data_IF_768077227315
#
_entry.id   IF_768077227315
#
_cell.length_a   1.000
_cell.length_b   1.000
_cell.length_c   1.000
_cell.angle_alpha   90.00
_cell.angle_beta   90.00
_cell.angle_gamma   90.00
#
_symmetry.space_group_name_H-M   'P 1'
#
loop_
_entity.id
_entity.type
_entity.pdbx_description
1 polymer ?
#
# COMPACT_ATOMS: atom_id res chain seq x y z
N UNK A 1 -31.21 -70.59 1.36
CA UNK A 1 -31.09 -68.48 1.51
C UNK A 1 -32.62 -68.39 0.85
N UNK A 2 -32.92 -67.49 1.52
CA UNK A 2 -34.00 -66.90 1.20
C UNK A 2 -33.79 -65.59 -0.13
N UNK A 3 -34.76 -65.36 -1.42
CA UNK A 3 -34.37 -64.42 -1.85
C UNK A 3 -35.56 -62.92 -1.61
N UNK A 4 -35.00 -62.28 -1.60
CA UNK A 4 -36.51 -61.19 -1.36
C UNK A 4 -36.41 -59.82 -2.51
N UNK A 5 -37.40 -59.52 -2.52
CA UNK A 5 -37.67 -58.48 -3.49
C UNK A 5 -37.74 -57.08 -3.34
N UNK A 6 -36.89 -56.39 -4.10
CA UNK A 6 -36.01 -55.16 -4.15
C UNK A 6 -37.24 -54.05 -3.81
N UNK A 7 -38.45 -54.32 -4.32
CA UNK A 7 -39.50 -53.16 -4.67
C UNK A 7 -40.31 -53.68 -3.28
N UNK A 8 -40.52 -54.70 -3.09
CA UNK A 8 -42.07 -54.81 -2.21
C UNK A 8 -41.45 -55.97 -1.10
N UNK A 9 -40.18 -56.02 -0.87
CA UNK A 9 -39.39 -56.66 0.61
C UNK A 9 -40.26 -58.14 1.02
N UNK A 10 -40.78 -58.33 -0.10
CA UNK A 10 -41.51 -59.79 -0.09
C UNK A 10 -39.92 -60.91 0.12
N UNK A 11 -40.34 -62.32 0.43
CA UNK A 11 -39.17 -63.09 0.70
C UNK A 11 -39.92 -64.17 -0.33
N UNK A 12 -38.70 -64.99 -0.66
CA UNK A 12 -39.39 -66.29 -1.30
C UNK A 12 -38.29 -67.47 -1.03
N UNK A 13 -38.61 -69.10 -1.48
CA UNK A 13 -38.06 -69.46 -1.30
C UNK A 13 -37.05 -70.41 -2.48
N UNK A 14 -37.56 -69.66 -3.52
CA UNK A 14 -36.86 -70.07 -4.55
C UNK A 14 -36.76 -68.53 -5.70
N UNK A 15 -35.16 -68.84 -7.12
CA UNK A 15 -35.40 -67.59 -7.43
C UNK A 15 -36.48 -67.79 -8.56
N UNK A 16 -36.70 -68.85 -8.81
CA UNK A 16 -37.84 -68.71 -10.38
C UNK A 16 -39.16 -67.98 -9.61
N UNK A 17 -39.87 -67.91 -8.23
CA UNK A 17 -40.50 -67.42 -7.61
C UNK A 17 -40.71 -65.96 -7.43
N UNK A 18 -39.17 -65.75 -6.84
CA UNK A 18 -39.01 -64.17 -7.14
C UNK A 18 -39.06 -63.35 -8.78
N UNK A 19 -38.45 -64.31 -9.23
CA UNK A 19 -38.68 -63.90 -11.28
C UNK A 19 -40.16 -63.38 -11.34
N UNK A 20 -40.66 -64.79 -10.97
CA UNK A 20 -42.42 -64.58 -11.52
C UNK A 20 -43.03 -63.38 -10.99
N UNK A 21 -42.65 -63.19 -9.73
CA UNK A 21 -43.88 -61.96 -8.81
C UNK A 21 -43.16 -60.99 -9.32
N UNK A 22 -42.08 -60.25 -9.26
CA UNK A 22 -41.31 -59.17 -10.16
C UNK A 22 -42.45 -58.90 -11.27
N UNK A 23 -42.73 -59.67 -11.98
CA UNK A 23 -43.42 -60.01 -13.40
C UNK A 23 -44.71 -59.40 -13.21
N UNK A 24 -45.63 -59.79 -11.77
CA UNK A 24 -46.74 -59.23 -11.52
C UNK A 24 -47.27 -57.90 -11.28
N UNK A 25 -48.58 -57.86 -11.72
CA UNK A 25 -49.20 -56.34 -11.86
C UNK A 25 -48.49 -55.38 -10.63
N UNK A 26 -48.77 -55.89 -9.36
CA UNK A 26 -48.46 -55.77 -8.24
C UNK A 26 -47.41 -55.31 -7.98
N UNK A 27 -46.07 -56.25 -8.17
CA UNK A 27 -44.75 -55.95 -8.05
C UNK A 27 -44.31 -54.61 -8.94
N UNK A 28 -44.92 -55.00 -10.36
CA UNK A 28 -44.87 -53.86 -11.42
C UNK A 28 -45.10 -52.27 -11.22
N UNK A 29 -46.54 -52.49 -10.23
CA UNK A 29 -46.76 -51.18 -9.51
C UNK A 29 -45.78 -50.06 -9.19
N UNK A 30 -45.54 -51.05 -7.85
CA UNK A 30 -44.87 -50.55 -6.89
C UNK A 30 -43.07 -50.22 -7.15
N UNK A 31 -42.82 -50.75 -8.51
CA UNK A 31 -41.39 -50.52 -8.97
C UNK A 31 -41.97 -48.79 -9.88
N UNK A 32 -42.85 -49.07 -10.19
CA UNK A 32 -43.63 -47.63 -11.21
C UNK A 32 -43.47 -46.13 -9.93
N UNK A 33 -43.80 -46.76 -8.90
CA UNK A 33 -43.99 -45.45 -7.80
C UNK A 33 -42.54 -45.33 -6.96
N UNK A 34 -41.65 -46.41 -7.11
CA UNK A 34 -40.52 -46.04 -6.71
C UNK A 34 -39.70 -45.14 -8.03
N UNK A 35 -39.60 -45.59 -8.94
CA UNK A 35 -38.74 -45.21 -9.95
C UNK A 35 -39.71 -43.29 -9.97
N UNK A 36 -40.88 -42.73 -9.93
CA UNK A 36 -41.08 -41.73 -10.13
C UNK A 36 -40.72 -41.22 -8.69
N UNK A 37 -41.06 -41.61 -7.68
CA UNK A 37 -39.98 -41.19 -6.50
C UNK A 37 -38.44 -40.67 -6.97
N UNK A 38 -38.32 -41.84 -7.05
CA UNK A 38 -36.86 -41.42 -7.41
C UNK A 38 -36.44 -40.52 -8.41
N UNK A 39 -37.12 -40.09 -9.37
CA UNK A 39 -36.60 -39.30 -10.30
C UNK A 39 -37.17 -37.78 -9.56
N UNK A 40 -38.53 -37.70 -8.98
CA UNK A 40 -38.90 -36.75 -8.03
C UNK A 40 -37.60 -36.01 -6.66
N UNK A 41 -37.22 -37.30 -6.26
CA UNK A 41 -35.89 -36.86 -5.60
C UNK A 41 -34.50 -36.47 -6.28
N UNK A 42 -34.50 -36.83 -7.59
CA UNK A 42 -33.19 -36.25 -8.60
C UNK A 42 -33.42 -35.22 -8.92
N UNK A 43 -34.46 -34.42 -9.50
CA UNK A 43 -35.00 -33.71 -9.38
C UNK A 43 -34.96 -32.57 -8.61
N UNK A 44 -35.39 -32.54 -7.33
CA UNK A 44 -35.32 -31.81 -6.23
C UNK A 44 -33.52 -31.79 -5.88
N UNK A 45 -33.01 -32.66 -5.65
CA UNK A 45 -31.93 -32.51 -5.76
C UNK A 45 -30.71 -32.05 -6.33
N UNK A 46 -30.88 -31.91 -7.69
CA UNK A 46 -30.79 -30.95 -8.86
C UNK A 46 -31.16 -29.62 -8.58
N UNK A 47 -32.41 -29.20 -8.12
CA UNK A 47 -32.48 -27.85 -7.61
C UNK A 47 -31.72 -27.33 -6.47
N UNK A 48 -31.44 -28.22 -5.59
CA UNK A 48 -30.98 -27.10 -4.28
C UNK A 48 -29.24 -27.52 -4.36
N UNK A 49 -28.95 -28.66 -5.66
CA UNK A 49 -27.44 -28.19 -5.64
C UNK A 49 -27.23 -26.34 -6.82
N UNK A 50 -28.40 -26.39 -7.55
CA UNK A 50 -28.08 -24.88 -8.00
C UNK A 50 -28.24 -24.33 -7.58
N UNK A 51 -29.16 -23.77 -6.60
CA UNK A 51 -29.38 -22.68 -5.48
C UNK A 51 -28.47 -22.83 -4.46
N UNK A 52 -27.71 -23.98 -3.97
CA UNK A 52 -26.15 -23.98 -3.10
C UNK A 52 -25.32 -23.30 -3.72
N UNK A 53 -24.96 -23.97 -5.01
CA UNK A 53 -23.87 -23.00 -5.99
C UNK A 53 -23.99 -21.46 -6.38
N UNK A 54 -25.19 -20.86 -6.37
CA UNK A 54 -26.02 -19.33 -5.95
C UNK A 54 -25.23 -18.73 -4.92
N UNK A 55 -25.71 -19.23 -4.13
CA UNK A 55 -25.58 -19.51 -2.15
C UNK A 55 -24.16 -19.01 -2.21
N UNK A 56 -23.19 -19.74 -2.84
CA UNK A 56 -21.88 -19.85 -2.75
C UNK A 56 -21.32 -18.79 -3.02
N UNK A 57 -21.65 -18.37 -4.41
CA UNK A 57 -21.29 -17.07 -5.28
C UNK A 57 -21.28 -15.74 -4.72
N UNK A 58 -22.65 -15.22 -3.62
CA UNK A 58 -23.29 -14.54 -3.51
C UNK A 58 -22.57 -14.63 -1.88
N UNK A 59 -21.83 -14.99 -1.56
CA UNK A 59 -21.68 -15.35 -0.34
C UNK A 59 -20.05 -14.59 -0.81
N UNK A 60 -19.20 -15.32 -1.50
CA UNK A 60 -17.97 -14.84 -1.75
C UNK A 60 -17.94 -13.24 -2.38
N UNK A 61 -19.04 -12.81 -2.99
CA UNK A 61 -19.20 -11.41 -3.14
C UNK A 61 -19.60 -10.75 -1.99
N UNK A 62 -20.39 -10.82 -0.60
CA UNK A 62 -20.80 -10.35 0.03
C UNK A 62 -19.03 -10.13 0.78
N UNK A 63 -18.22 -11.32 0.74
CA UNK A 63 -16.74 -11.34 1.33
C UNK A 63 -15.88 -10.14 0.59
N UNK A 64 -15.98 -9.73 -0.65
CA UNK A 64 -15.18 -8.72 -1.38
C UNK A 64 -15.67 -7.38 -0.84
N UNK A 65 -16.61 -7.39 -0.81
CA UNK A 65 -17.55 -6.28 -0.35
C UNK A 65 -17.31 -5.56 0.64
N UNK A 66 -17.14 -6.70 2.12
CA UNK A 66 -16.80 -6.36 3.56
C UNK A 66 -15.57 -5.77 3.27
N UNK A 67 -14.20 -6.35 2.83
CA UNK A 67 -13.50 -6.27 2.71
C UNK A 67 -12.63 -5.11 1.91
N UNK A 68 -13.69 -4.35 0.97
CA UNK A 68 -13.64 -2.90 0.78
C UNK A 68 -13.95 -2.20 1.65
N UNK A 69 -15.08 -2.58 2.39
CA UNK A 69 -16.04 -1.44 3.66
C UNK A 69 -14.99 -1.10 4.79
N UNK A 70 -13.79 -2.73 4.74
CA UNK A 70 -13.01 -2.47 6.17
C UNK A 70 -12.05 -1.63 5.53
N UNK A 71 -11.62 -1.40 4.36
CA UNK A 71 -10.56 -0.74 3.88
C UNK A 71 -11.02 0.88 4.15
N UNK A 72 -12.16 1.06 3.42
CA UNK A 72 -12.68 2.71 3.43
C UNK A 72 -12.94 3.12 4.56
N UNK A 73 -13.57 1.82 5.95
CA UNK A 73 -13.35 2.57 7.42
C UNK A 73 -11.87 3.12 7.63
N UNK A 74 -10.73 1.98 7.34
CA UNK A 74 -9.54 2.75 8.14
C UNK A 74 -9.52 3.64 7.37
N UNK A 75 -9.51 3.95 5.87
CA UNK A 75 -9.22 5.35 5.61
C UNK A 75 -9.75 6.67 6.32
N UNK A 76 -10.85 6.49 6.29
CA UNK A 76 -11.58 7.50 7.29
C UNK A 76 -11.33 7.79 8.74
N UNK A 77 -10.85 6.92 9.19
CA UNK A 77 -10.52 6.71 10.86
C UNK A 77 -9.17 7.46 10.78
N UNK A 78 -8.04 7.40 9.97
CA UNK A 78 -7.25 7.78 9.51
C UNK A 78 -6.90 8.95 9.03
N UNK A 79 -8.21 9.69 8.68
CA UNK A 79 -8.19 11.29 7.92
C UNK A 79 -8.95 11.60 8.98
N UNK A 80 -10.08 11.24 10.18
CA UNK A 80 -10.55 11.43 11.04
C UNK A 80 -9.23 11.99 12.51
N UNK A 81 -8.29 10.91 12.36
CA UNK A 81 -7.23 11.16 13.20
C UNK A 81 -6.19 12.26 13.42
N UNK A 82 -6.29 12.45 12.15
CA UNK A 82 -5.62 13.41 11.24
C UNK A 82 -5.92 15.04 11.08
N UNK A 83 -7.26 14.97 10.86
CA UNK A 83 -8.32 16.16 11.17
C UNK A 83 -7.91 16.51 13.05
N UNK A 84 -8.04 15.53 13.83
CA UNK A 84 -8.25 15.69 14.78
C UNK A 84 -7.37 16.26 15.47
N UNK A 85 -5.80 15.77 15.13
CA UNK A 85 -4.54 16.76 15.96
C UNK A 85 -4.08 17.71 15.45
N UNK A 86 -4.70 18.00 14.13
CA UNK A 86 -4.67 19.75 13.22
C UNK A 86 -5.63 20.77 14.39
N UNK A 87 -6.80 19.81 14.87
CA UNK A 87 -7.53 21.07 15.63
C UNK A 87 -7.40 21.24 16.60
N UNK A 88 -6.71 20.00 17.58
CA UNK A 88 -5.95 20.17 18.75
C UNK A 88 -4.11 21.15 18.53
N UNK A 89 -3.82 20.61 17.96
CA UNK A 89 -2.47 21.82 17.87
C UNK A 89 -3.23 23.07 17.46
N UNK A 90 -4.43 23.58 16.43
CA UNK A 90 -4.84 24.93 16.91
C UNK A 90 -5.54 25.59 18.10
N UNK A 91 -6.04 24.57 18.43
CA UNK A 91 -7.35 25.38 20.10
C UNK A 91 -5.74 25.68 21.12
N UNK A 92 -4.43 24.34 20.97
CA UNK A 92 -3.57 25.04 22.00
C UNK A 92 -2.83 26.10 21.48
N UNK A 93 -3.13 26.49 20.35
CA UNK A 93 -2.21 27.99 19.95
C UNK A 93 -2.68 28.94 20.58
N UNK A 94 -2.42 29.01 21.67
CA UNK A 94 -3.17 30.52 22.42
C UNK A 94 -3.08 31.61 21.33
N UNK A 95 -4.32 32.43 21.51
CA UNK A 95 -4.79 33.70 20.79
C UNK A 95 -4.18 34.91 21.35
N UNK A 96 -2.81 34.64 22.06
CA UNK A 96 -2.48 36.02 22.49
C UNK A 96 -2.29 36.75 21.45
N UNK A 97 -2.50 37.39 20.79
CA UNK A 97 -2.27 38.81 19.98
C UNK A 97 -0.71 39.07 20.65
N UNK A 98 0.74 38.97 20.92
CA UNK A 98 1.60 39.26 21.25
C UNK A 98 2.18 39.89 20.16
N UNK A 99 2.38 41.05 19.42
CA UNK A 99 3.11 41.75 18.95
C UNK A 99 4.65 40.81 18.88
N UNK A 100 4.59 39.83 18.73
CA UNK A 100 6.18 39.43 18.69
C UNK A 100 6.64 39.92 17.32
N UNK A 101 7.53 41.03 17.48
CA UNK A 101 8.50 41.43 16.42
C UNK A 101 9.40 39.91 16.06
N UNK A 102 8.77 39.54 14.94
CA UNK A 102 9.21 38.33 14.52
C UNK A 102 10.87 38.39 14.18
N UNK A 103 11.87 38.13 15.18
CA UNK A 103 13.02 37.59 15.11
C UNK A 103 12.88 36.64 13.82
N UNK A 104 12.62 36.31 12.39
CA UNK A 104 13.23 36.18 11.37
C UNK A 104 14.55 35.50 11.76
N UNK A 105 14.96 34.65 12.18
CA UNK A 105 15.93 33.68 11.88
C UNK A 105 16.24 33.51 10.70
N UNK A 106 17.91 34.38 10.35
CA UNK A 106 18.21 34.65 9.15
C UNK A 106 18.03 33.52 8.21
N UNK A 107 17.09 32.69 7.78
CA UNK A 107 17.32 31.62 6.98
C UNK A 107 17.43 31.78 5.74
N UNK A 108 18.19 32.87 4.92
CA UNK A 108 19.12 33.88 4.64
C UNK A 108 20.13 33.30 4.61
N UNK A 109 20.68 33.25 5.41
CA UNK A 109 22.28 32.22 6.14
C UNK A 109 22.36 30.93 5.52
N UNK A 110 21.34 30.18 5.31
CA UNK A 110 21.77 28.82 5.14
C UNK A 110 20.97 28.44 3.91
N UNK A 111 19.95 29.09 3.47
CA UNK A 111 19.76 29.05 1.84
C UNK A 111 20.71 29.46 1.06
N UNK A 112 21.08 28.32 -0.37
CA UNK A 112 21.76 28.93 -1.54
C UNK A 112 21.41 30.42 -1.84
N UNK A 113 22.44 31.53 -2.05
CA UNK A 113 22.46 32.72 -3.00
C UNK A 113 21.78 32.32 -4.49
N UNK A 114 21.89 31.48 -5.21
CA UNK A 114 21.20 30.68 -6.44
C UNK A 114 19.70 30.59 -5.71
N UNK A 115 19.09 30.96 -7.19
CA UNK A 115 17.71 30.68 -6.57
C UNK A 115 17.53 29.42 -7.80
N UNK A 116 16.24 28.91 -7.19
CA UNK A 116 15.70 27.24 -8.12
C UNK A 116 15.59 27.92 -9.33
N UNK A 117 16.22 27.83 -9.65
CA UNK A 117 15.67 28.01 -11.67
C UNK A 117 14.44 26.90 -12.29
N UNK A 118 13.51 26.99 -11.28
CA UNK A 118 12.47 25.99 -12.41
C UNK A 118 12.07 25.74 -13.96
N UNK A 119 12.83 26.98 -14.35
CA UNK A 119 12.40 26.95 -15.85
C UNK A 119 13.62 25.80 -16.73
N UNK A 120 14.52 25.75 -15.56
CA UNK A 120 15.58 24.47 -16.30
C UNK A 120 15.63 23.02 -15.73
N UNK A 121 14.90 23.32 -14.86
CA UNK A 121 14.55 21.85 -14.37
C UNK A 121 14.12 20.39 -15.02
N UNK A 122 13.24 20.51 -16.00
CA UNK A 122 13.20 19.92 -17.23
C UNK A 122 14.23 19.31 -18.05
N UNK A 123 15.24 20.25 -18.46
CA UNK A 123 16.64 19.93 -19.36
C UNK A 123 17.39 19.48 -18.16
N UNK A 124 17.69 19.94 -16.90
CA UNK A 124 18.59 19.59 -15.88
C UNK A 124 18.06 17.54 -16.07
N UNK A 125 16.88 17.62 -15.48
CA UNK A 125 16.15 15.86 -15.38
C UNK A 125 16.25 15.26 -16.19
N UNK A 126 16.29 15.48 -17.54
CA UNK A 126 16.35 14.99 -18.50
C UNK A 126 17.73 14.14 -18.48
N UNK A 127 18.59 14.37 -18.08
CA UNK A 127 20.20 13.73 -17.83
C UNK A 127 20.25 13.01 -16.53
N UNK A 128 19.66 13.80 -15.29
CA UNK A 128 20.10 13.35 -14.10
C UNK A 128 19.10 11.83 -13.49
N UNK A 129 17.74 12.06 -14.19
CA UNK A 129 16.73 11.08 -14.46
C UNK A 129 16.79 10.27 -15.48
N UNK A 130 17.85 8.83 -15.27
CA UNK A 130 17.84 8.33 -16.30
C UNK A 130 17.17 6.55 -15.93
N UNK A 131 17.02 5.51 -16.92
CA UNK A 131 17.27 3.83 -16.87
C UNK A 131 18.00 3.33 -15.37
N UNK A 132 19.12 4.37 -15.31
CA UNK A 132 20.38 3.54 -14.39
C UNK A 132 20.03 4.18 -13.20
N UNK A 133 19.66 5.17 -12.73
CA UNK A 133 19.66 6.42 -11.56
C UNK A 133 18.17 6.06 -11.42
N UNK A 134 17.64 5.45 -12.08
CA UNK A 134 16.08 4.60 -11.12
C UNK A 134 16.00 3.50 -11.00
N UNK A 135 16.90 2.68 -11.39
CA UNK A 135 17.36 1.18 -10.56
C UNK A 135 18.08 1.36 -9.28
N UNK A 136 18.43 2.77 -8.61
CA UNK A 136 18.97 2.85 -7.98
C UNK A 136 18.40 2.66 -6.36
N UNK A 137 18.84 2.15 -5.18
CA UNK A 137 17.76 2.42 -4.64
C UNK A 137 17.14 3.83 -3.37
N UNK A 138 15.86 3.52 -2.87
CA UNK A 138 15.13 4.74 -2.60
C UNK A 138 16.69 6.10 -2.29
N UNK A 139 16.87 5.52 -1.43
CA UNK A 139 17.56 6.41 -0.53
C UNK A 139 18.56 7.31 -1.71
N UNK A 140 19.32 6.25 -2.28
CA UNK A 140 20.42 6.51 -3.18
C UNK A 140 19.95 7.52 -4.35
N UNK A 141 19.03 6.87 -5.02
CA UNK A 141 17.72 7.87 -6.11
C UNK A 141 17.43 9.20 -5.50
N UNK A 142 16.88 9.96 -4.10
CA UNK A 142 16.80 10.74 -3.50
C UNK A 142 17.46 11.63 -3.61
N UNK A 143 18.67 11.33 -3.06
CA UNK A 143 19.71 11.97 -2.85
C UNK A 143 20.87 12.81 -4.12
N UNK A 144 20.66 11.47 -5.24
CA UNK A 144 20.78 12.05 -6.54
C UNK A 144 20.13 13.09 -7.11
N UNK A 145 18.91 13.16 -7.08
CA UNK A 145 17.94 14.09 -7.10
C UNK A 145 18.76 15.57 -6.42
N UNK A 146 19.00 15.35 -4.81
CA UNK A 146 19.18 16.09 -3.95
C UNK A 146 20.41 16.92 -4.24
N UNK A 147 21.52 16.44 -4.75
CA UNK A 147 22.64 16.82 -4.90
C UNK A 147 22.83 17.31 -6.19
N UNK A 148 21.79 17.02 -7.09
CA UNK A 148 22.18 17.47 -8.35
C UNK A 148 21.52 18.30 -8.89
N UNK A 149 20.03 18.84 -8.07
CA UNK A 149 19.20 19.77 -8.28
C UNK A 149 19.00 20.76 -7.10
N UNK A 150 18.98 20.21 -5.97
CA UNK A 150 18.24 21.09 -5.05
C UNK A 150 19.45 21.51 -4.06
N UNK A 151 21.35 21.49 -4.51
CA UNK A 151 21.92 21.92 -3.87
C UNK A 151 22.67 22.90 -4.90
N UNK A 152 23.55 23.53 -4.68
CA UNK A 152 24.36 24.70 -5.20
C UNK A 152 25.91 23.86 -5.87
N UNK A 153 26.87 24.60 -6.50
CA UNK A 153 27.85 23.88 -6.63
C UNK A 153 28.65 24.05 -5.16
N UNK A 154 28.77 24.89 -4.49
CA UNK A 154 29.12 24.70 -2.90
C UNK A 154 28.34 24.04 -2.36
N UNK A 155 27.64 23.12 -2.44
CA UNK A 155 27.35 22.39 -1.68
C UNK A 155 25.94 22.60 -0.65
N UNK A 156 25.35 23.88 -1.22
CA UNK A 156 24.16 24.58 -0.67
C UNK A 156 23.27 24.26 -0.90
N UNK A 157 21.90 24.15 0.44
CA UNK A 157 20.61 23.47 0.12
C UNK A 157 19.94 24.80 -0.65
N UNK A 158 19.42 24.71 -1.95
CA UNK A 158 18.40 25.54 -2.38
C UNK A 158 17.41 25.81 -2.32
N UNK A 159 16.69 24.45 -1.39
CA UNK A 159 15.13 24.56 -1.29
C UNK A 159 15.40 24.09 1.01
N UNK A 160 14.79 24.91 1.66
CA UNK A 160 14.97 24.59 3.20
C UNK A 160 13.88 24.00 3.68
N UNK A 161 13.97 23.35 3.98
CA UNK A 161 12.48 22.80 5.29
C UNK A 161 12.57 23.55 6.63
N UNK A 162 11.36 24.68 6.56
CA UNK A 162 11.37 25.31 7.65
C UNK A 162 10.40 24.51 9.10
N UNK A 163 9.83 23.51 8.28
CA UNK A 163 8.78 22.75 9.68
C UNK A 163 8.54 21.55 8.79
N UNK A 164 9.27 20.66 9.40
CA UNK A 164 9.39 19.28 9.30
C UNK A 164 7.89 18.37 9.62
N UNK A 165 7.38 18.89 10.50
CA UNK A 165 6.17 17.93 10.88
C UNK A 165 5.07 18.13 9.79
N UNK A 166 4.63 19.38 9.36
CA UNK A 166 4.14 20.34 8.09
C UNK A 166 4.73 19.94 6.78
N UNK A 167 5.91 19.23 6.87
CA UNK A 167 6.53 19.54 5.47
C UNK A 167 6.29 20.85 4.70
N UNK A 168 7.16 21.42 5.80
CA UNK A 168 6.63 23.15 4.88
C UNK A 168 8.21 23.37 4.19
N UNK A 169 8.14 24.00 3.09
CA UNK A 169 9.62 24.02 2.04
C UNK A 169 9.65 25.33 1.76
N UNK A 170 10.51 26.25 1.88
CA UNK A 170 10.40 27.29 1.12
C UNK A 170 11.89 27.63 0.28
N UNK A 171 12.31 28.04 -0.79
CA UNK A 171 13.41 28.66 -1.35
C UNK A 171 12.96 29.58 -2.25
N UNK A 172 13.81 30.27 -3.07
CA UNK A 172 14.12 31.14 -3.50
C UNK A 172 13.84 31.12 -5.31
N UNK A 173 12.91 32.33 -5.54
CA UNK A 173 12.06 32.04 -7.09
C UNK A 173 12.89 32.85 -7.67
N UNK A 174 12.85 32.26 -9.13
CA UNK A 174 14.04 32.58 -10.21
C UNK A 174 13.80 34.23 -10.76
N UNK A 175 12.41 34.59 -10.34
CA UNK A 175 12.02 35.39 -11.44
C UNK A 175 11.57 36.93 -10.57
N UNK A 176 11.61 36.89 -9.38
CA UNK A 176 10.96 37.60 -7.99
C UNK A 176 12.57 37.76 -7.13
N UNK A 177 13.18 36.25 -6.99
CA UNK A 177 14.15 36.39 -6.22
C UNK A 177 13.66 36.25 -4.92
N UNK A 178 12.27 36.41 -4.68
CA UNK A 178 11.95 36.26 -3.04
C UNK A 178 11.59 34.78 -2.75
N UNK A 179 11.35 34.96 -1.34
CA UNK A 179 11.38 33.11 -0.81
C UNK A 179 9.81 32.74 -1.10
N UNK A 180 9.52 32.10 -1.30
CA UNK A 180 8.26 31.34 -1.62
C UNK A 180 8.36 29.66 -1.27
N UNK A 181 7.06 30.04 0.08
CA UNK A 181 6.60 28.53 0.32
C UNK A 181 5.87 27.48 -0.45
N UNK A 182 6.57 26.50 -0.52
CA UNK A 182 5.47 25.07 -0.91
C UNK A 182 5.40 24.01 0.38
N UNK A 183 4.46 24.14 0.28
CA UNK A 183 3.73 23.01 1.15
C UNK A 183 3.47 21.59 0.60
N UNK A 184 4.52 20.38 1.22
CA UNK A 184 4.90 19.33 0.49
C UNK A 184 5.64 19.17 -0.68
N UNK A 185 6.17 20.32 -0.86
CA UNK A 185 7.01 20.38 -2.25
C UNK A 185 5.95 19.97 -3.63
N UNK A 186 4.50 20.49 -2.98
CA UNK A 186 3.59 20.61 -4.46
C UNK A 186 4.04 20.87 -5.63
N UNK A 187 4.42 21.76 -5.71
CA UNK A 187 5.40 22.86 -6.85
C UNK A 187 5.95 22.22 -7.43
N UNK A 188 7.03 21.93 -6.94
CA UNK A 188 8.76 21.46 -7.31
C UNK A 188 7.96 19.72 -8.02
N UNK A 189 7.43 19.04 -6.83
CA UNK A 189 6.97 17.83 -7.69
C UNK A 189 6.02 17.46 -8.83
N UNK A 190 5.53 18.74 -8.92
CA UNK A 190 5.02 18.75 -10.29
C UNK A 190 6.07 19.06 -11.28
N UNK A 191 6.63 19.92 -11.05
CA UNK A 191 7.70 20.25 -12.33
C UNK A 191 8.54 19.39 -12.80
N UNK A 192 9.32 18.23 -11.26
CA UNK A 192 9.84 17.17 -11.57
C UNK A 192 9.51 16.27 -12.40
N UNK A 193 7.89 15.99 -12.21
CA UNK A 193 7.09 15.03 -13.07
C UNK A 193 7.11 16.03 -14.21
N UNK A 194 6.48 16.86 -15.00
CA UNK A 194 6.59 17.29 -15.76
C UNK A 194 8.19 17.22 -16.25
N UNK A 195 9.26 17.61 -16.07
CA UNK A 195 10.66 17.59 -16.21
C UNK A 195 11.11 15.84 -16.86
N UNK A 196 10.41 15.09 -16.27
CA UNK A 196 11.16 13.60 -16.51
C UNK A 196 10.18 12.88 -17.83
N UNK A 197 11.47 12.55 -18.21
CA UNK A 197 10.48 11.42 -19.58
C UNK A 197 10.18 10.68 -19.22
N UNK A 198 8.78 10.64 -18.43
CA UNK A 198 8.37 9.21 -17.57
C UNK A 198 7.80 7.92 -18.55
N UNK A 199 7.56 8.06 -20.16
CA UNK A 199 7.26 7.34 -21.00
C UNK A 199 8.92 6.71 -21.56
N UNK A 200 9.60 7.28 -21.99
CA UNK A 200 10.78 7.18 -22.44
C UNK A 200 11.61 6.09 -21.35
N UNK A 201 11.26 6.55 -19.72
CA UNK A 201 12.40 5.83 -18.97
C UNK A 201 11.42 4.77 -18.90
N UNK A 202 10.16 3.96 -18.92
CA UNK A 202 9.33 3.19 -18.96
C UNK A 202 9.80 1.95 -20.16
N UNK A 203 10.15 2.48 -21.03
CA UNK A 203 10.23 1.52 -22.50
C UNK A 203 11.52 0.98 -22.01
N UNK A 204 12.90 2.15 -21.86
CA UNK A 204 13.72 1.51 -21.22
C UNK A 204 14.28 0.75 -21.16
N UNK A 205 13.50 1.10 -19.02
CA UNK A 205 13.60 0.04 -17.99
C UNK A 205 13.10 -1.35 -18.08
N UNK A 206 11.55 -1.53 -18.62
CA UNK A 206 11.29 -2.94 -19.06
C UNK A 206 12.18 -3.32 -19.99
N UNK A 207 12.53 -3.10 -21.15
CA UNK A 207 13.34 -3.62 -21.77
C UNK A 207 14.60 -4.00 -21.29
N UNK A 208 15.18 -3.62 -20.57
CA UNK A 208 16.26 -4.15 -19.70
C UNK A 208 16.28 -4.99 -18.48
N UNK A 209 14.96 -4.55 -18.37
CA UNK A 209 14.81 -5.62 -17.04
C UNK A 209 14.63 -7.00 -17.44
N UNK A 210 13.51 -7.24 -18.84
CA UNK A 210 12.97 -8.21 -19.58
C UNK A 210 14.49 -8.69 -20.15
N UNK A 211 15.36 -8.02 -20.62
CA UNK A 211 16.49 -8.58 -21.02
C UNK A 211 17.64 -9.51 -20.12
N UNK A 212 17.69 -8.57 -19.01
CA UNK A 212 18.48 -9.12 -17.80
C UNK A 212 17.44 -10.33 -17.10
N UNK A 213 16.43 -10.57 -17.45
CA UNK A 213 15.91 -11.48 -17.28
C UNK A 213 15.91 -12.86 -17.79
N UNK A 214 15.89 -12.57 -18.63
CA UNK A 214 16.38 -13.58 -20.01
C UNK A 214 17.70 -13.99 -20.21
N UNK A 215 18.46 -12.94 -19.87
CA UNK A 215 19.87 -13.33 -19.77
C UNK A 215 19.96 -14.20 -18.75
N UNK A 216 19.87 -14.19 -17.61
CA UNK A 216 19.85 -15.29 -16.67
C UNK A 216 18.91 -16.33 -16.47
N UNK A 217 18.58 -16.35 -17.73
CA UNK A 217 18.04 -18.03 -17.64
C UNK A 217 16.42 -18.07 -17.06
N UNK A 218 15.75 -16.91 -17.26
CA UNK A 218 14.57 -16.90 -16.37
C UNK A 218 14.24 -17.57 -14.86
N UNK A 219 15.25 -17.02 -14.43
CA UNK A 219 15.69 -16.93 -12.83
C UNK A 219 15.49 -15.93 -12.27
N UNK A 220 14.83 -15.65 -11.12
CA UNK A 220 15.23 -14.46 -10.40
C UNK A 220 13.45 -13.99 -9.85
N UNK A 221 13.48 -12.41 -9.47
CA UNK A 221 12.01 -12.05 -9.84
C UNK A 221 11.95 -11.83 -10.78
N UNK A 222 10.23 -11.67 -10.89
CA UNK A 222 9.20 -11.30 -12.14
C UNK A 222 9.94 -9.32 -12.44
N UNK A 223 10.03 -9.63 -14.14
CA UNK A 223 10.61 -8.19 -14.37
C UNK A 223 9.34 -6.73 -14.06
N UNK A 224 8.11 -7.30 -14.16
CA UNK A 224 7.16 -6.64 -13.93
C UNK A 224 6.70 -6.37 -12.96
N UNK A 225 7.23 -7.38 -11.66
CA UNK A 225 7.13 -6.60 -10.35
C UNK A 225 7.62 -5.67 -10.07
N UNK A 226 8.97 -5.73 -10.24
CA UNK A 226 10.27 -5.43 -10.47
C UNK A 226 10.34 -3.20 -10.75
N UNK A 227 9.51 -3.73 -12.07
CA UNK A 227 9.55 -2.45 -12.50
C UNK A 227 8.50 -1.59 -11.85
N UNK A 228 7.04 -2.47 -11.41
CA UNK A 228 6.12 -2.14 -10.92
C UNK A 228 7.04 -0.73 -9.22
N UNK A 229 7.18 -1.88 -8.74
CA UNK A 229 8.40 -0.99 -7.96
C UNK A 229 8.86 0.11 -8.10
N UNK A 230 9.79 0.27 -9.06
CA UNK A 230 10.85 0.97 -9.47
C UNK A 230 10.16 2.26 -9.91
N UNK A 231 9.27 2.27 -10.80
CA UNK A 231 8.26 2.98 -11.37
C UNK A 231 7.51 4.01 -10.19
N UNK A 232 7.30 3.46 -9.06
CA UNK A 232 6.33 4.43 -7.94
C UNK A 232 7.59 5.51 -7.70
N UNK A 233 8.61 5.36 -7.63
CA UNK A 233 10.05 6.46 -7.39
C UNK A 233 9.83 7.53 -8.16
N UNK A 234 9.51 7.60 -9.32
CA UNK A 234 9.15 8.24 -10.43
C UNK A 234 7.98 9.47 -10.13
N UNK A 235 7.14 9.11 -9.35
CA UNK A 235 5.63 9.85 -8.88
C UNK A 235 6.22 10.97 -8.03
N UNK A 236 7.65 10.82 -7.32
CA UNK A 236 8.20 11.36 -6.33
C UNK A 236 6.96 11.82 -5.28
N UNK A 237 7.07 10.57 -4.66
CA UNK A 237 5.81 10.28 -3.27
C UNK A 237 6.18 11.08 -1.86
N UNK A 238 5.37 10.51 -1.12
CA UNK A 238 5.78 11.15 0.46
C UNK A 238 6.86 10.38 0.42
N UNK A 239 7.56 9.57 0.16
CA UNK A 239 8.64 8.94 0.70
C UNK A 239 10.25 10.18 0.06
N UNK A 240 10.24 10.57 -1.32
CA UNK A 240 10.64 11.67 -1.81
C UNK A 240 11.17 13.13 -0.68
N UNK A 241 9.17 12.90 -0.52
CA UNK A 241 9.17 14.58 0.70
C UNK A 241 9.35 14.42 1.64
N UNK A 242 10.02 13.16 2.16
CA UNK A 242 10.03 12.97 4.06
C UNK A 242 11.58 12.92 4.20
N UNK A 243 12.19 12.45 2.45
CA UNK A 243 13.67 12.36 2.50
C UNK A 243 14.59 13.51 2.27
N UNK A 244 13.63 14.65 1.45
CA UNK A 244 14.11 16.04 1.11
C UNK A 244 13.94 17.42 2.23
N UNK A 245 12.74 16.54 3.13
CA UNK A 245 12.53 17.60 4.56
C UNK A 245 13.59 16.55 5.56
N UNK A 246 14.01 15.88 5.65
CA UNK A 246 15.17 15.35 6.12
C UNK A 246 17.07 15.94 6.26
N UNK A 247 17.24 15.81 4.95
CA UNK A 247 18.17 16.34 4.26
C UNK A 247 18.36 18.04 4.45
N UNK A 248 17.33 18.67 4.31
CA UNK A 248 17.55 20.06 4.60
C UNK A 248 16.33 21.05 5.44
N UNK A 249 16.06 20.15 6.12
CA UNK A 249 15.83 20.73 8.31
C UNK A 249 16.86 21.22 8.61
N UNK A 250 16.30 22.95 8.87
CA UNK A 250 17.93 23.58 9.50
C UNK A 250 16.99 23.74 11.03
N UNK A 251 17.26 22.45 11.97
CA UNK A 251 17.00 22.74 13.30
C UNK A 251 17.41 23.82 14.03
N UNK A 252 16.49 25.21 14.14
CA UNK A 252 16.80 26.18 15.01
C UNK A 252 17.38 26.17 16.42
N UNK A 253 18.77 25.98 16.72
CA UNK A 253 18.94 25.46 17.67
C UNK A 253 18.94 27.17 18.72
N UNK A 254 17.92 26.63 19.76
CA UNK A 254 17.54 27.65 20.84
C UNK A 254 18.88 27.50 21.33
N UNK A 255 19.66 28.45 21.90
CA UNK A 255 20.87 28.77 22.45
C UNK A 255 20.35 28.71 23.97
N UNK A 256 19.98 27.17 24.61
CA UNK A 256 20.45 27.26 25.88
C UNK A 256 21.70 25.49 25.38
N UNK A 257 22.78 26.66 26.52
CA UNK A 257 23.86 25.32 26.90
C UNK A 257 23.43 24.65 27.66
N UNK A 258 23.17 23.28 27.05
CA UNK A 258 23.40 21.94 28.00
C UNK A 258 24.01 20.76 27.03
N UNK A 259 25.67 20.44 27.42
CA UNK A 259 26.12 19.64 27.29
C UNK A 259 25.24 18.35 27.61
N UNK A 260 24.76 17.35 26.21
CA UNK A 260 25.16 16.00 26.74
C UNK A 260 25.43 15.69 25.37
N UNK A 261 26.14 14.44 25.10
CA UNK A 261 26.31 13.80 24.33
C UNK A 261 25.53 12.47 24.30
N UNK A 262 24.61 12.41 23.16
CA UNK A 262 24.15 11.01 23.50
C UNK A 262 23.79 10.74 21.90
N UNK A 263 24.94 9.87 21.04
CA UNK A 263 24.40 9.48 20.20
C UNK A 263 23.26 7.81 20.60
N UNK A 264 22.11 8.07 19.64
CA UNK A 264 21.05 7.25 19.96
C UNK A 264 20.77 7.00 18.95
N UNK A 265 21.02 5.56 18.09
CA UNK A 265 20.32 4.89 17.56
C UNK A 265 18.79 4.46 17.83
N UNK A 266 18.31 4.77 16.66
CA UNK A 266 16.95 4.23 16.16
C UNK A 266 16.37 2.41 16.48
N UNK A 267 16.57 2.19 17.62
CA UNK A 267 16.12 0.85 17.46
C UNK A 267 14.85 0.74 18.69
N UNK A 268 13.54 0.37 17.61
CA UNK A 268 12.30 0.55 18.21
C UNK A 268 12.05 -0.92 18.79
N UNK A 269 13.05 -1.15 20.45
CA UNK A 269 12.85 -2.34 20.80
C UNK A 269 10.83 -1.92 21.77
N UNK A 270 10.17 -1.91 21.35
CA UNK A 270 8.75 -2.33 22.04
C UNK A 270 8.95 -2.92 23.98
N UNK A 271 9.92 -2.03 24.76
CA UNK A 271 9.23 -2.53 26.00
C UNK A 271 8.09 -2.73 26.75
N UNK A 272 7.70 -3.88 26.37
CA UNK A 272 6.47 -4.82 26.87
C UNK A 272 6.95 -4.60 28.61
N UNK A 273 5.71 -3.96 29.41
CA UNK A 273 5.41 -4.32 30.83
C UNK A 273 5.83 -5.62 31.26
N UNK A 274 6.41 -5.89 32.66
CA UNK A 274 6.53 -7.16 33.06
C UNK A 274 5.13 -7.98 33.40
N UNK A 275 4.23 -7.01 33.47
CA UNK A 275 2.59 -7.33 34.00
C UNK A 275 2.27 -7.88 32.40
N UNK A 276 2.27 -6.75 31.07
CA UNK A 276 1.78 -7.48 30.04
C UNK A 276 2.86 -8.53 29.40
N UNK A 277 3.67 -8.60 29.62
CA UNK A 277 4.35 -9.78 29.44
C UNK A 277 3.61 -11.20 29.84
N UNK A 278 3.31 -11.17 31.12
CA UNK A 278 2.70 -12.40 31.51
C UNK A 278 1.58 -12.97 31.62
N UNK A 279 1.42 -11.42 30.62
CA UNK A 279 -0.73 -11.92 30.18
C UNK A 279 -0.32 -12.14 28.72
N UNK A 280 0.56 -12.02 28.11
CA UNK A 280 1.04 -12.61 26.81
C UNK A 280 1.33 -14.30 26.79
N UNK A 281 2.24 -14.48 27.65
CA UNK A 281 2.71 -15.97 28.17
C UNK A 281 1.12 -16.74 28.48
N UNK A 282 0.23 -15.85 29.38
CA UNK A 282 -0.79 -17.22 29.61
C UNK A 282 -2.11 -17.07 28.44
N UNK A 283 -1.85 -16.00 27.52
CA UNK A 283 -2.95 -16.32 26.02
C UNK A 283 -2.42 -17.37 25.28
N UNK A 284 -0.89 -17.47 24.53
CA UNK A 284 0.10 -18.22 24.26
C UNK A 284 0.10 -19.83 24.09
N UNK A 285 0.26 -19.65 26.12
CA UNK A 285 0.06 -21.57 25.97
C UNK A 285 1.74 -22.25 25.88
N UNK A 286 2.72 -21.40 26.50
CA UNK A 286 3.87 -22.16 26.48
C UNK A 286 3.84 -22.84 28.11
N UNK A 287 3.88 -23.93 28.12
CA UNK A 287 4.06 -24.79 29.35
C UNK A 287 5.48 -24.77 29.65
#
# INVERSE_FOLDING_TARGET
MSYLCEYCNHSYTTKNHLTRHQNTEKCQYIKRLLDKRDQLNNEKNNTIQKENELLKKENELLKIEDKENKTKIKILQDKYEDLRKIVEKAAIKSTTTVKKTYNHNNYLNYISSEPLKISELPKQLKYIVNCDTVMYDDDDFHDHIVDNILKDKDGKDKVLCTDINRKNFTYKDEKSGELISDPELERLREQLKKGTDIRQIRHELLEKLVSEYEENGCVGIDPYKRFYEIVQKLKFGSPFVDHVARKTYVKTKNAIEDTDNTENNYSNQLEYTEEEYKELCKEFGNQ
#
